data_IF_426528001362
#
_entry.id   IF_426528001362
#
_cell.length_a   1.000
_cell.length_b   1.000
_cell.length_c   1.000
_cell.angle_alpha   90.00
_cell.angle_beta   90.00
_cell.angle_gamma   90.00
#
_symmetry.space_group_name_H-M   'P 1'
#
loop_
_entity.id
_entity.type
_entity.pdbx_description
1 polymer ?
#
# COMPACT_ATOMS: atom_id res chain seq x y z
N UNK A 1 -1.17 2.11 20.96
CA UNK A 1 -1.27 2.45 19.38
C UNK A 1 -1.42 1.33 18.96
N UNK A 2 -2.61 0.66 18.09
CA UNK A 2 -2.56 -0.39 17.35
C UNK A 2 -1.10 -0.36 15.88
N UNK A 3 -0.76 -2.05 15.84
CA UNK A 3 0.73 -1.83 14.57
C UNK A 3 0.15 -1.50 13.63
N UNK A 4 0.95 -0.84 12.78
CA UNK A 4 0.89 -0.94 11.15
C UNK A 4 -0.22 -2.04 10.17
N UNK A 5 0.53 -3.16 10.76
CA UNK A 5 -0.17 -4.49 10.39
C UNK A 5 -1.42 -4.74 10.95
N UNK A 6 -1.28 -4.48 12.26
CA UNK A 6 -3.01 -5.19 12.38
C UNK A 6 -4.08 -4.02 12.06
N UNK A 7 -3.56 -2.52 11.74
CA UNK A 7 -4.42 -1.71 10.96
C UNK A 7 -4.94 -1.96 9.56
N UNK A 8 -3.82 -2.24 8.99
CA UNK A 8 -4.11 -3.02 7.60
C UNK A 8 -5.00 -4.26 7.55
N UNK A 9 -4.73 -5.00 8.39
CA UNK A 9 -5.39 -6.75 8.13
C UNK A 9 -7.13 -5.79 8.90
N UNK A 10 -6.94 -5.25 9.91
CA UNK A 10 -8.69 -4.83 9.95
C UNK A 10 -9.30 -4.46 8.85
N UNK A 11 -8.57 -4.50 7.56
CA UNK A 11 -9.10 -3.73 6.55
C UNK A 11 -9.14 -4.80 5.63
N UNK A 12 -8.65 -6.19 5.52
CA UNK A 12 -8.67 -7.40 4.74
C UNK A 12 -10.41 -7.50 4.32
N UNK A 13 -10.03 -7.69 2.74
CA UNK A 13 -11.45 -8.31 1.78
C UNK A 13 -12.22 -6.88 1.54
N UNK A 14 -11.30 -5.67 2.22
CA UNK A 14 -12.22 -4.24 1.35
C UNK A 14 -11.93 -4.08 -0.23
N UNK A 15 -12.98 -4.30 -0.66
CA UNK A 15 -13.11 -4.28 -2.45
C UNK A 15 -13.56 -2.91 -2.64
N UNK A 16 -13.18 -2.55 -3.81
CA UNK A 16 -13.30 -1.20 -4.82
C UNK A 16 -15.36 -1.88 -5.23
N UNK A 17 -16.02 -0.96 -5.60
CA UNK A 17 -17.48 -1.02 -6.24
C UNK A 17 -16.88 -0.88 -8.19
N UNK A 18 -17.89 -1.87 -8.78
CA UNK A 18 -17.40 -1.50 -10.22
C UNK A 18 -18.97 -0.84 -10.40
N UNK A 19 -18.45 -0.01 -11.01
CA UNK A 19 -19.64 1.20 -11.86
C UNK A 19 -19.87 2.22 -11.17
N UNK A 20 -20.83 2.92 -11.15
CA UNK A 20 -21.62 4.59 -10.73
C UNK A 20 -21.53 4.25 -9.06
N UNK A 21 -21.36 3.23 -8.43
CA UNK A 21 -21.48 3.22 -6.78
C UNK A 21 -19.69 3.09 -6.82
N UNK A 22 -19.48 4.03 -5.35
CA UNK A 22 -18.23 3.94 -4.88
C UNK A 22 -18.17 3.55 -3.16
N UNK A 23 -17.26 2.51 -3.34
CA UNK A 23 -17.08 1.88 -1.44
C UNK A 23 -16.78 3.07 -0.77
N UNK A 24 -17.65 3.65 0.09
CA UNK A 24 -17.24 4.48 1.14
C UNK A 24 -16.04 4.57 1.85
N UNK A 25 -15.54 3.33 2.41
CA UNK A 25 -14.37 2.72 3.03
C UNK A 25 -13.24 2.78 2.52
N UNK A 26 -13.14 2.39 0.94
CA UNK A 26 -12.33 2.77 0.22
C UNK A 26 -11.92 4.32 0.01
N UNK A 27 -13.10 5.24 -0.54
CA UNK A 27 -13.28 7.14 -0.19
C UNK A 27 -12.74 7.48 0.81
N UNK A 28 -12.73 6.60 2.22
CA UNK A 28 -12.04 7.06 3.64
C UNK A 28 -10.44 7.33 3.31
N UNK A 29 -10.27 5.79 2.31
CA UNK A 29 -8.65 6.28 1.98
C UNK A 29 -8.10 7.42 1.73
N UNK A 30 -8.81 7.35 0.76
CA UNK A 30 -8.24 9.27 -0.05
C UNK A 30 -8.80 10.34 0.57
N UNK A 31 -9.85 10.62 1.39
CA UNK A 31 -10.59 11.59 2.45
C UNK A 31 -9.30 12.10 3.37
N UNK A 32 -9.12 10.97 4.26
CA UNK A 32 -8.49 11.11 5.69
C UNK A 32 -6.88 10.98 5.29
N UNK A 33 -6.68 11.01 4.01
CA UNK A 33 -5.25 11.43 3.52
C UNK A 33 -4.36 12.68 2.93
N UNK A 34 -6.01 13.18 2.72
CA UNK A 34 -5.78 14.48 2.40
C UNK A 34 -5.96 14.49 0.78
N UNK A 35 -6.83 13.77 0.50
CA UNK A 35 -7.80 13.51 -1.23
C UNK A 35 -8.58 13.34 -1.38
N UNK A 36 -9.56 14.22 -0.51
CA UNK A 36 -11.14 14.24 -0.55
C UNK A 36 -11.71 14.88 -1.85
N UNK A 37 -10.68 15.33 -3.03
CA UNK A 37 -10.98 15.65 -4.18
C UNK A 37 -11.08 14.49 -4.97
N UNK A 38 -10.60 13.24 -5.02
CA UNK A 38 -10.63 12.20 -5.95
C UNK A 38 -12.16 11.53 -6.09
N UNK A 39 -12.63 11.48 -7.15
CA UNK A 39 -13.96 11.21 -7.45
C UNK A 39 -14.37 10.10 -7.69
N UNK A 40 -13.68 8.76 -7.54
CA UNK A 40 -14.08 7.52 -7.44
C UNK A 40 -13.01 6.38 -6.63
N UNK A 41 -13.36 5.50 -6.75
CA UNK A 41 -12.46 4.45 -6.03
C UNK A 41 -12.09 3.40 -6.67
N UNK A 42 -11.82 3.86 -8.17
CA UNK A 42 -11.45 3.32 -9.23
C UNK A 42 -10.22 4.11 -9.97
N UNK A 43 -9.72 4.55 -9.06
CA UNK A 43 -8.57 5.66 -8.74
C UNK A 43 -7.72 4.74 -8.10
N UNK A 44 -6.31 4.67 -9.38
CA UNK A 44 -5.17 3.62 -7.85
C UNK A 44 -5.18 3.84 -6.79
N UNK A 45 -5.56 3.35 -5.79
CA UNK A 45 -5.57 3.31 -4.23
C UNK A 45 -4.67 2.57 -3.55
N UNK A 46 -3.92 2.40 -4.03
CA UNK A 46 -2.53 1.39 -3.03
C UNK A 46 -2.15 2.44 -2.35
N UNK A 47 -1.60 3.73 -2.57
CA UNK A 47 -1.18 4.50 -1.76
C UNK A 47 -1.60 5.11 -1.08
N UNK A 48 -2.99 5.47 -1.16
CA UNK A 48 -4.39 6.08 -0.34
C UNK A 48 -4.41 5.45 1.07
N UNK A 49 -4.17 3.82 0.37
CA UNK A 49 -5.08 2.95 1.81
C UNK A 49 -3.06 3.24 2.54
N UNK A 50 -1.99 2.90 1.95
CA UNK A 50 -0.60 2.78 2.70
C UNK A 50 -0.62 4.04 3.82
N UNK A 51 -1.11 5.16 2.91
CA UNK A 51 -0.98 6.39 4.05
C UNK A 51 -2.17 6.20 4.95
N UNK A 52 -3.31 6.20 4.74
CA UNK A 52 -3.94 6.17 5.69
C UNK A 52 -3.83 5.02 7.20
N UNK A 53 -3.01 3.91 6.69
CA UNK A 53 -2.91 2.87 7.59
C UNK A 53 -1.69 3.83 8.34
N UNK A 54 -0.36 4.23 7.98
CA UNK A 54 0.45 4.88 8.15
C UNK A 54 0.27 6.00 9.29
N UNK A 55 -1.03 6.73 8.57
CA UNK A 55 -1.57 7.82 9.50
C UNK A 55 -2.13 7.44 11.04
N UNK A 56 -3.02 6.10 10.59
CA UNK A 56 -3.75 5.70 11.88
C UNK A 56 -2.45 5.18 13.20
N UNK A 57 -1.60 4.42 12.50
CA UNK A 57 -0.96 3.92 12.84
C UNK A 57 0.21 5.28 13.78
N UNK A 58 0.14 6.92 13.76
CA UNK A 58 0.44 7.27 14.43
C UNK A 58 2.07 7.65 13.81
N UNK A 59 2.55 6.71 12.87
CA UNK A 59 3.95 7.20 11.32
C UNK A 59 3.75 8.02 10.35
N UNK A 60 4.83 8.38 10.13
CA UNK A 60 5.20 9.43 8.97
C UNK A 60 4.24 8.83 7.43
N UNK A 61 3.65 9.59 7.00
CA UNK A 61 2.86 9.46 5.65
C UNK A 61 4.22 9.97 4.53
N UNK A 62 3.72 9.81 3.02
CA UNK A 62 4.57 10.41 2.15
C UNK A 62 2.69 11.36 1.64
N UNK A 63 2.01 11.46 1.93
CA UNK A 63 0.79 12.32 1.76
C UNK A 63 0.22 12.20 0.68
N UNK A 64 0.93 11.70 -0.20
CA UNK A 64 0.88 11.40 -2.29
C UNK A 64 0.23 9.99 -2.31
N UNK A 65 -0.79 10.18 -3.90
CA UNK A 65 -1.18 8.87 -4.51
C UNK A 65 -0.01 7.99 -5.23
N UNK A 66 0.88 8.62 -5.91
CA UNK A 66 2.04 7.92 -6.36
C UNK A 66 2.69 6.88 -5.39
N UNK A 67 2.63 5.71 -6.05
CA UNK A 67 3.85 4.59 -4.76
C UNK A 67 5.04 5.19 -5.40
N UNK A 68 6.00 5.95 -6.01
CA UNK A 68 7.02 5.96 -5.95
C UNK A 68 7.29 7.33 -5.02
N UNK A 69 6.63 8.16 -4.48
CA UNK A 69 6.64 8.75 -3.39
C UNK A 69 7.50 7.99 -1.99
N UNK A 70 7.17 6.61 -2.19
CA UNK A 70 7.27 6.13 -0.88
C UNK A 70 8.83 5.28 -0.53
N UNK A 71 9.82 5.99 -1.83
CA UNK A 71 11.16 5.21 -2.08
C UNK A 71 11.97 6.46 -0.93
N UNK A 72 11.35 7.37 -0.31
CA UNK A 72 12.60 8.20 0.30
C UNK A 72 11.72 7.93 1.81
N UNK A 73 10.54 7.48 1.89
CA UNK A 73 10.07 6.82 3.54
C UNK A 73 10.92 6.02 4.48
N UNK A 74 10.69 6.48 5.73
CA UNK A 74 11.80 5.54 6.67
C UNK A 74 13.17 5.06 6.58
N UNK A 75 13.64 4.08 6.73
CA UNK A 75 15.20 3.83 6.39
C UNK A 75 14.88 2.23 5.95
N UNK A 76 15.54 2.26 4.24
CA UNK A 76 15.93 1.44 3.85
C UNK A 76 16.76 -0.27 4.18
N UNK A 77 16.08 -1.28 4.36
CA UNK A 77 16.55 -2.38 4.73
C UNK A 77 16.58 -3.79 3.90
N UNK A 78 17.66 -4.49 4.05
CA UNK A 78 17.65 -5.84 3.58
C UNK A 78 16.35 -7.20 3.99
N UNK A 79 16.66 -6.65 5.58
CA UNK A 79 15.79 -7.15 6.46
C UNK A 79 14.44 -7.04 7.20
N UNK A 80 13.52 -7.25 6.04
CA UNK A 80 12.46 -6.29 6.68
C UNK A 80 11.35 -7.54 7.90
N UNK A 81 10.84 -6.97 8.51
CA UNK A 81 9.73 -7.19 9.65
C UNK A 81 8.34 -7.03 9.27
N UNK A 82 7.62 -8.08 9.85
CA UNK A 82 6.05 -7.59 9.34
C UNK A 82 5.44 -6.35 9.38
N UNK A 83 4.84 -5.82 8.88
CA UNK A 83 4.47 -3.91 8.70
C UNK A 83 5.18 -3.31 8.01
N UNK A 84 6.59 -3.84 7.61
CA UNK A 84 7.16 -2.83 7.28
C UNK A 84 6.64 -2.36 5.36
N UNK A 85 7.08 -1.68 4.67
CA UNK A 85 7.09 -1.37 3.59
C UNK A 85 7.37 -2.07 2.81
N UNK A 86 6.87 -2.44 1.66
CA UNK A 86 7.17 -3.08 0.25
C UNK A 86 7.16 -2.42 -0.74
N UNK A 87 8.27 -1.71 -1.40
CA UNK A 87 8.22 -0.79 -2.55
C UNK A 87 8.37 -1.77 -3.93
N UNK A 88 7.70 -1.66 -4.50
CA UNK A 88 7.76 -2.57 -6.35
C UNK A 88 7.24 -1.53 -7.38
N UNK A 89 8.43 -2.03 -7.92
CA UNK A 89 8.08 -1.31 -9.60
C UNK A 89 6.85 -2.17 -10.71
N UNK A 90 6.54 -1.47 -11.69
CA UNK A 90 5.12 -2.10 -12.50
C UNK A 90 5.13 -1.33 -14.00
N UNK A 91 5.23 -2.45 -14.69
CA UNK A 91 5.85 -2.09 -16.01
C UNK A 91 7.21 -2.31 -16.10
N UNK A 92 8.04 -1.50 -16.03
CA UNK A 92 9.39 -1.95 -15.92
C UNK A 92 9.72 -1.30 -14.26
N UNK A 93 11.12 -1.37 -14.54
CA UNK A 93 11.89 -0.73 -13.17
C UNK A 93 12.27 0.65 -13.27
N UNK A 94 12.40 1.34 -14.36
CA UNK A 94 12.52 2.85 -14.70
C UNK A 94 11.25 3.76 -14.57
N UNK A 95 9.33 2.32 -14.78
CA UNK A 95 8.77 3.44 -14.62
C UNK A 95 8.14 4.32 -13.99
N UNK A 96 7.48 5.35 -13.99
CA UNK A 96 6.71 6.17 -13.17
C UNK A 96 5.68 5.51 -12.23
N UNK A 97 5.69 4.13 -12.61
CA UNK A 97 4.43 3.57 -11.78
C UNK A 97 5.09 2.22 -11.09
N UNK A 98 4.02 2.22 -9.77
CA UNK A 98 4.41 1.35 -8.59
C UNK A 98 3.59 1.02 -8.04
N UNK A 99 4.40 -0.21 -6.67
CA UNK A 99 3.30 -0.27 -6.15
C UNK A 99 3.59 -0.53 -4.63
N UNK A 100 2.97 -0.24 -3.79
CA UNK A 100 3.14 0.26 -2.12
C UNK A 100 2.14 -0.82 -1.49
N UNK A 101 2.71 -1.62 -0.31
CA UNK A 101 2.18 -2.13 0.70
C UNK A 101 2.55 -2.59 1.73
N UNK A 102 2.53 -3.95 2.50
CA UNK A 102 3.21 -3.88 3.89
C UNK A 102 3.66 -5.48 3.71
N UNK A 103 5.00 -5.67 4.36
CA UNK A 103 5.43 -6.94 4.30
C UNK A 103 4.51 -7.96 5.23
N UNK A 104 4.59 -9.25 4.72
CA UNK A 104 3.99 -10.54 5.65
C UNK A 104 5.27 -11.60 5.61
N UNK A 105 5.92 -11.41 4.97
CA UNK A 105 7.13 -13.06 4.64
C UNK A 105 7.53 -12.90 3.02
N UNK A 106 8.80 -13.39 3.90
CA UNK A 106 9.23 -14.16 1.94
C UNK A 106 9.11 -15.55 2.53
N UNK A 107 9.14 -15.95 1.26
CA UNK A 107 9.26 -17.57 0.72
C UNK A 107 9.78 -18.18 -0.81
N UNK A 108 10.82 -18.15 -0.67
CA UNK A 108 11.71 -18.71 -2.12
C UNK A 108 12.06 -17.43 -2.92
N UNK A 109 11.66 -17.27 -4.09
CA UNK A 109 11.54 -16.05 -5.07
C UNK A 109 10.42 -15.03 -4.75
N UNK A 110 9.48 -15.06 -3.59
CA UNK A 110 8.12 -14.37 -3.82
C UNK A 110 8.37 -13.72 -2.36
N UNK A 111 7.75 -12.72 -2.26
CA UNK A 111 7.37 -11.68 -1.27
C UNK A 111 5.85 -11.50 -0.97
N UNK A 112 5.29 -12.02 0.27
CA UNK A 112 3.84 -11.62 0.44
C UNK A 112 3.60 -10.32 1.44
N UNK A 113 2.73 -9.87 0.36
CA UNK A 113 2.19 -8.50 0.15
C UNK A 113 1.08 -8.05 0.58
N UNK A 114 0.88 -7.82 2.22
CA UNK A 114 -0.96 -7.08 2.35
C UNK A 114 -0.98 -5.05 1.73
N UNK A 115 -1.90 -5.26 0.97
CA UNK A 115 -2.17 -4.11 0.72
C UNK A 115 -3.54 -3.47 -0.12
N UNK A 116 -3.77 -2.68 -0.63
CA UNK A 116 -4.45 -1.75 -0.80
C UNK A 116 -4.74 -2.14 -2.47
N UNK A 117 -5.42 -2.22 -3.23
CA UNK A 117 -6.17 -2.13 -4.97
C UNK A 117 -5.49 -3.48 -5.39
N UNK A 118 -5.37 -4.62 -4.63
CA UNK A 118 -4.87 -5.49 -5.41
C UNK A 118 -5.75 -6.73 -5.71
N UNK A 119 -5.56 -6.73 -6.67
CA UNK A 119 -7.20 -7.25 -7.86
C UNK A 119 -8.28 -6.40 -7.19
N UNK A 120 -8.26 -5.25 -7.25
CA UNK A 120 -9.13 -4.26 -5.92
C UNK A 120 -9.88 -4.23 -5.19
N UNK A 121 -9.15 -5.17 -4.61
CA UNK A 121 -9.23 -5.29 -3.23
C UNK A 121 -7.79 -5.52 -2.12
N UNK A 122 -7.92 -4.90 -0.76
CA UNK A 122 -7.39 -5.05 -0.05
C UNK A 122 -7.36 -6.46 0.25
N UNK A 123 -6.11 -7.50 -0.07
CA UNK A 123 -5.65 -8.53 0.09
C UNK A 123 -3.81 -8.54 0.39
N UNK A 124 -3.65 -10.32 0.73
CA UNK A 124 -2.22 -10.54 0.44
C UNK A 124 -1.80 -11.03 -0.76
N UNK A 125 -0.88 -10.52 -1.49
CA UNK A 125 -0.62 -11.36 -2.68
C UNK A 125 0.94 -11.57 -2.84
N UNK A 126 1.15 -12.81 -3.20
CA UNK A 126 2.94 -12.63 -3.86
C UNK A 126 3.14 -12.02 -5.17
N UNK A 127 4.29 -11.31 -4.83
CA UNK A 127 4.93 -10.78 -5.60
C UNK A 127 6.48 -11.43 -6.00
N UNK A 128 7.10 -11.45 -7.08
CA UNK A 128 8.33 -11.83 -7.66
C UNK A 128 9.62 -10.36 -6.78
N UNK A 129 10.56 -11.15 -6.02
CA UNK A 129 11.73 -10.49 -5.63
C UNK A 129 12.53 -9.76 -6.49
N UNK A 130 12.02 -9.94 -7.65
CA UNK A 130 12.95 -9.28 -8.91
C UNK A 130 11.60 -7.99 -9.04
N UNK A 131 10.92 -7.74 -8.80
CA UNK A 131 9.84 -6.89 -8.63
C UNK A 131 9.98 -5.67 -7.43
N UNK A 132 10.99 -5.96 -6.65
CA UNK A 132 11.68 -5.13 -5.87
C UNK A 132 12.24 -3.67 -5.80
N UNK A 133 11.64 -3.15 -5.66
CA UNK A 133 12.91 -1.63 -5.58
C UNK A 133 13.38 -1.63 -3.98
N UNK A 134 13.13 -1.39 -3.27
CA UNK A 134 13.42 -1.63 -1.27
C UNK A 134 12.38 -2.06 -0.83
N UNK A 135 13.00 -2.23 0.32
CA UNK A 135 11.80 -2.52 1.85
C UNK A 135 12.04 -1.26 2.59
N UNK A 136 11.41 -0.49 3.48
CA UNK A 136 11.18 0.22 4.16
C UNK A 136 11.04 0.26 5.56
N UNK A 137 11.53 0.24 6.74
CA UNK A 137 11.71 -0.12 8.03
C UNK A 137 10.47 1.38 8.22
N UNK A 138 9.59 0.99 9.45
CA UNK A 138 9.02 2.18 9.89
C UNK A 138 8.93 2.37 11.02
#
# INVERSE_FOLDING_TARGET
MNSVIEIALSQYGVQEFAGCKHNPVVMKYFSESGHDWVPNDETPWCSAFANWVMKKAGKRTTNKLNARSWEKLGVETTVPEVGDIVFLWRKSIDSPYGYVGFFIKEEGDRIYVLGGNQSNSVCIKPYLKSRLLSYRKI
#
